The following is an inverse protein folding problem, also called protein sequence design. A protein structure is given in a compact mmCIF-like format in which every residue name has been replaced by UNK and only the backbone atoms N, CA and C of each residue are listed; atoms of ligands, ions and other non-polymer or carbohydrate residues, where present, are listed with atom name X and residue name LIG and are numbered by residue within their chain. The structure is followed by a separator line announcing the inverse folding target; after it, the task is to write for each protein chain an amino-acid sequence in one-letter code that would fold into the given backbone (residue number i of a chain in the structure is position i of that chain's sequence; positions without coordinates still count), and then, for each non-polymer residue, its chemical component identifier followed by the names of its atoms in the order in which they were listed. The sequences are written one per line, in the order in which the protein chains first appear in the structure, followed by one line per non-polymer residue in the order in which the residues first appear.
data_IF_177096979838
#
_entry.id   IF_177096979838
#
_cell.length_a   1.000
_cell.length_b   1.000
_cell.length_c   1.000
_cell.angle_alpha   90.00
_cell.angle_beta   90.00
_cell.angle_gamma   90.00
#
_symmetry.space_group_name_H-M   'P 1'
#
loop_
_entity.id
_entity.type
_entity.pdbx_description
1 polymer ?
#
# COMPACT_ATOMS: atom_id res chain seq x y z
N UNK A 1 -17.16 4.32 -11.11
CA UNK A 1 -17.29 4.99 -12.39
C UNK A 1 -18.83 3.75 -12.73
N UNK A 2 -19.19 4.29 -13.47
CA UNK A 2 -20.77 3.60 -13.90
C UNK A 2 -20.46 2.37 -14.88
N UNK A 3 -20.89 1.33 -14.89
CA UNK A 3 -20.63 -0.09 -15.88
C UNK A 3 -21.03 0.20 -17.81
N UNK A 4 -20.00 0.40 -18.56
CA UNK A 4 -20.15 0.53 -19.52
C UNK A 4 -21.05 -0.77 -20.35
N UNK A 5 -22.00 -0.66 -20.77
CA UNK A 5 -22.65 -1.32 -21.34
C UNK A 5 -21.78 -2.32 -23.13
N UNK A 6 -21.22 -3.32 -22.74
CA UNK A 6 -20.53 -3.35 -24.04
C UNK A 6 -21.38 -4.05 -25.01
N UNK A 7 -21.71 -4.01 -26.52
CA UNK A 7 -22.06 -4.02 -27.21
C UNK A 7 -21.30 -5.42 -28.08
N UNK A 8 -22.09 -6.62 -27.94
CA UNK A 8 -21.80 -7.61 -28.53
C UNK A 8 -21.79 -7.47 -30.36
N UNK A 9 -20.29 -8.32 -30.47
CA UNK A 9 -20.26 -7.88 -32.04
C UNK A 9 -19.79 -9.59 -32.12
N UNK A 10 -20.06 -10.09 -33.53
CA UNK A 10 -20.06 -11.73 -33.44
C UNK A 10 -18.56 -11.54 -33.89
N UNK A 11 -17.99 -12.22 -32.92
CA UNK A 11 -16.39 -12.66 -33.45
C UNK A 11 -16.05 -13.21 -34.73
N UNK A 12 -15.06 -12.35 -35.61
CA UNK A 12 -14.87 -12.95 -37.18
C UNK A 12 -14.28 -13.92 -37.26
N UNK A 13 -14.26 -14.74 -36.04
CA UNK A 13 -13.16 -15.94 -35.92
C UNK A 13 -13.41 -17.14 -34.84
N UNK A 14 -13.04 -18.04 -35.75
CA UNK A 14 -13.60 -20.10 -35.31
C UNK A 14 -12.13 -20.01 -34.43
N UNK A 15 -11.64 -19.00 -33.30
CA UNK A 15 -10.44 -19.21 -32.68
C UNK A 15 -10.55 -20.74 -31.94
N UNK A 16 -9.94 -21.95 -32.52
CA UNK A 16 -9.82 -22.73 -31.31
C UNK A 16 -8.03 -22.79 -30.85
N UNK A 17 -8.26 -22.04 -29.84
CA UNK A 17 -7.36 -21.07 -29.26
C UNK A 17 -6.40 -22.09 -28.72
N UNK A 18 -4.86 -22.26 -29.13
CA UNK A 18 -4.01 -22.80 -28.67
C UNK A 18 -3.65 -22.16 -27.93
N UNK A 19 -3.27 -22.81 -26.66
CA UNK A 19 -2.49 -22.98 -25.24
C UNK A 19 -1.70 -21.20 -25.29
N UNK A 20 -2.13 -20.39 -24.88
CA UNK A 20 -1.42 -18.92 -25.10
C UNK A 20 -0.36 -19.30 -24.59
N UNK A 21 0.86 -19.44 -25.60
CA UNK A 21 2.13 -19.73 -25.36
C UNK A 21 3.09 -18.01 -25.63
N UNK A 22 2.36 -17.33 -24.97
CA UNK A 22 3.09 -15.82 -25.30
C UNK A 22 4.07 -15.84 -23.79
N UNK A 23 5.59 -15.25 -24.46
CA UNK A 23 6.13 -14.62 -23.43
C UNK A 23 5.93 -13.46 -22.40
N UNK A 24 4.87 -12.69 -23.06
CA UNK A 24 5.08 -11.55 -22.46
C UNK A 24 3.49 -11.75 -21.18
N UNK A 25 3.75 -11.12 -20.18
CA UNK A 25 2.43 -11.26 -19.17
C UNK A 25 1.08 -10.36 -19.21
N UNK A 26 1.59 -9.33 -20.43
CA UNK A 26 0.73 -8.49 -20.38
C UNK A 26 -0.09 -8.95 -21.66
N UNK A 27 0.61 -9.31 -23.02
CA UNK A 27 0.15 -9.75 -24.26
C UNK A 27 -0.98 -10.97 -23.63
N UNK A 28 -0.49 -11.94 -22.49
CA UNK A 28 -1.29 -13.12 -22.07
C UNK A 28 -2.67 -12.60 -21.32
N UNK A 29 -2.41 -11.08 -21.03
CA UNK A 29 -3.45 -10.45 -20.16
C UNK A 29 -4.58 -10.03 -21.13
N UNK A 30 -4.02 -8.90 -22.18
CA UNK A 30 -4.83 -8.62 -23.17
C UNK A 30 -5.88 -10.08 -23.71
N UNK A 31 -4.96 -10.73 -24.17
CA UNK A 31 -5.81 -12.09 -24.93
C UNK A 31 -6.91 -12.78 -24.58
N UNK A 32 -6.55 -12.59 -23.05
CA UNK A 32 -7.22 -13.12 -22.02
C UNK A 32 -8.77 -12.69 -22.02
N UNK A 33 -8.73 -10.99 -21.63
CA UNK A 33 -10.02 -10.32 -22.16
C UNK A 33 -10.27 -9.57 -23.49
N UNK A 34 -9.39 -9.66 -24.58
CA UNK A 34 -9.54 -9.12 -25.81
C UNK A 34 -11.33 -9.54 -26.29
N UNK A 35 -11.93 -10.65 -26.18
CA UNK A 35 -12.94 -11.00 -26.30
C UNK A 35 -14.35 -10.48 -25.64
N UNK A 36 -14.16 -10.41 -24.22
CA UNK A 36 -14.66 -9.75 -23.35
C UNK A 36 -14.61 -7.88 -23.65
N UNK A 37 -13.97 -7.35 -23.71
CA UNK A 37 -13.68 -6.29 -23.63
C UNK A 37 -14.26 -5.18 -25.26
N UNK A 38 -13.46 -5.63 -26.38
CA UNK A 38 -13.71 -5.76 -27.97
C UNK A 38 -14.92 -6.18 -28.90
N UNK A 39 -15.03 -7.46 -28.54
CA UNK A 39 -16.52 -8.25 -29.09
C UNK A 39 -17.49 -8.43 -27.96
N UNK A 40 -17.52 -7.64 -26.87
CA UNK A 40 -18.69 -7.95 -26.02
C UNK A 40 -18.92 -9.11 -25.70
N UNK A 41 -18.28 -10.25 -25.76
CA UNK A 41 -18.15 -11.48 -24.83
C UNK A 41 -18.74 -11.37 -23.76
N UNK A 42 -19.39 -12.74 -23.17
CA UNK A 42 -19.39 -13.05 -21.78
C UNK A 42 -18.19 -13.29 -20.92
N UNK A 43 -17.94 -13.12 -20.11
CA UNK A 43 -16.69 -13.69 -19.06
C UNK A 43 -17.05 -14.87 -18.75
N UNK A 44 -18.58 -15.34 -18.79
CA UNK A 44 -19.01 -16.88 -18.81
C UNK A 44 -18.53 -17.54 -19.89
N UNK A 45 -18.30 -17.39 -20.78
CA UNK A 45 -17.87 -17.76 -22.70
C UNK A 45 -16.56 -18.20 -22.34
N UNK A 46 -16.16 -16.80 -21.92
CA UNK A 46 -14.76 -16.74 -22.13
C UNK A 46 -14.01 -17.51 -20.65
N UNK A 47 -14.61 -17.85 -19.86
CA UNK A 47 -14.14 -18.49 -18.97
C UNK A 47 -14.39 -20.20 -19.27
N UNK A 48 -15.26 -20.33 -19.84
CA UNK A 48 -15.21 -22.07 -20.50
C UNK A 48 -14.13 -22.10 -21.45
N UNK A 49 -13.87 -21.03 -22.31
CA UNK A 49 -12.96 -21.24 -23.31
C UNK A 49 -11.10 -21.24 -22.92
N UNK A 50 -11.13 -20.23 -21.52
CA UNK A 50 -9.63 -20.48 -20.82
C UNK A 50 -9.52 -21.57 -19.66
N UNK A 51 -10.36 -21.80 -19.03
CA UNK A 51 -10.11 -22.44 -17.81
C UNK A 51 -9.53 -20.87 -16.79
N UNK A 52 -9.86 -19.69 -17.37
CA UNK A 52 -9.56 -18.87 -15.84
C UNK A 52 -11.36 -18.60 -14.90
N UNK A 53 -11.33 -18.56 -14.06
CA UNK A 53 -12.22 -18.06 -13.36
C UNK A 53 -12.90 -16.68 -13.34
N UNK A 54 -14.28 -16.80 -13.60
CA UNK A 54 -15.52 -15.89 -14.50
C UNK A 54 -15.20 -14.43 -13.77
N UNK A 55 -15.15 -15.04 -12.25
CA UNK A 55 -14.17 -13.51 -11.64
C UNK A 55 -13.65 -12.78 -12.00
N UNK A 56 -12.24 -13.52 -12.20
CA UNK A 56 -10.64 -12.58 -12.50
C UNK A 56 -11.10 -12.01 -13.62
N UNK A 57 -11.53 -12.85 -14.52
CA UNK A 57 -12.26 -12.28 -16.47
C UNK A 57 -12.78 -10.96 -15.89
N UNK A 58 -13.97 -11.11 -15.20
CA UNK A 58 -14.55 -9.54 -14.48
C UNK A 58 -13.72 -8.66 -14.40
N UNK A 59 -13.32 -9.22 -13.44
CA UNK A 59 -12.52 -7.95 -12.39
C UNK A 59 -11.40 -7.36 -13.37
N UNK A 60 -10.91 -8.19 -14.24
CA UNK A 60 -9.18 -7.34 -15.34
C UNK A 60 -10.41 -6.59 -16.55
N UNK A 61 -11.22 -7.07 -16.57
CA UNK A 61 -11.99 -6.26 -17.50
C UNK A 61 -12.34 -4.83 -17.80
N UNK A 62 -13.07 -4.85 -16.27
CA UNK A 62 -13.51 -3.83 -15.44
C UNK A 62 -12.05 -2.87 -15.30
N UNK A 63 -11.30 -3.71 -14.77
CA UNK A 63 -9.68 -2.66 -14.83
C UNK A 63 -9.95 -1.91 -15.75
N UNK A 64 -9.68 -2.74 -17.22
CA UNK A 64 -9.37 -2.44 -18.08
C UNK A 64 -10.32 -1.00 -18.92
N UNK A 65 -11.20 -1.32 -18.31
CA UNK A 65 -12.47 -0.23 -18.30
C UNK A 65 -12.04 1.48 -17.65
N UNK A 66 -11.86 1.06 -16.70
CA UNK A 66 -11.01 2.08 -16.04
C UNK A 66 -9.89 2.59 -16.17
N UNK A 67 -8.68 1.93 -16.25
CA UNK A 67 -7.39 1.82 -16.67
C UNK A 67 -6.60 2.15 -17.84
N UNK A 68 -7.47 1.44 -18.96
CA UNK A 68 -7.12 1.19 -19.96
C UNK A 68 -5.67 0.52 -20.19
N UNK A 69 -5.06 0.56 -20.98
CA UNK A 69 -3.87 0.04 -21.58
C UNK A 69 -2.63 -0.42 -20.26
N UNK A 70 -3.07 0.45 -19.10
CA UNK A 70 -2.24 0.72 -17.98
C UNK A 70 -2.71 -0.75 -17.35
N UNK A 71 -3.99 -1.20 -17.28
CA UNK A 71 -3.94 -2.39 -16.37
C UNK A 71 -4.05 -3.50 -16.35
N UNK A 72 -3.15 -3.80 -18.29
CA UNK A 72 -2.51 -4.86 -18.59
C UNK A 72 -1.07 -5.29 -18.05
N UNK A 73 -0.57 -4.11 -18.28
CA UNK A 73 0.65 -4.50 -17.20
C UNK A 73 0.74 -4.89 -15.72
N UNK A 74 1.19 -5.66 -15.44
CA UNK A 74 1.15 -6.21 -13.85
C UNK A 74 1.39 -4.60 -12.77
N UNK A 75 0.15 -4.25 -12.58
CA UNK A 75 -0.05 -3.47 -11.48
C UNK A 75 -0.05 -4.08 -10.10
N UNK A 76 0.82 -4.22 -9.25
CA UNK A 76 1.29 -5.15 -8.35
C UNK A 76 0.51 -5.17 -7.60
N UNK A 77 -0.28 -6.22 -7.24
CA UNK A 77 -0.95 -6.79 -6.28
C UNK A 77 -1.44 -5.84 -5.23
N UNK A 78 -1.96 -5.35 -4.96
CA UNK A 78 -2.35 -4.19 -3.99
C UNK A 78 -1.47 -4.75 -2.93
N UNK A 79 -0.44 -4.06 -1.95
CA UNK A 79 0.61 -4.83 -0.90
C UNK A 79 -0.26 -5.80 -0.52
N UNK A 80 -0.31 -7.13 -0.47
CA UNK A 80 -1.41 -7.71 0.42
C UNK A 80 -1.19 -7.01 1.86
N UNK A 81 -2.69 -6.94 2.40
CA UNK A 81 -3.07 -6.54 3.47
C UNK A 81 -2.52 -6.59 5.19
N UNK A 82 -1.33 -7.74 4.68
CA UNK A 82 -0.57 -7.88 5.50
C UNK A 82 0.66 -7.61 5.60
N UNK A 83 1.10 -6.66 4.75
CA UNK A 83 2.57 -6.54 4.00
C UNK A 83 3.28 -5.80 5.21
N UNK A 84 4.69 -6.14 5.64
CA UNK A 84 5.25 -5.19 6.56
C UNK A 84 5.24 -3.96 6.08
N UNK A 85 5.56 -2.90 6.78
CA UNK A 85 6.05 -1.30 6.57
C UNK A 85 7.15 -1.76 5.77
N UNK A 86 7.53 -0.63 4.99
CA UNK A 86 8.78 -0.42 4.50
C UNK A 86 10.16 0.03 5.35
N UNK A 87 9.74 0.71 6.47
CA UNK A 87 10.74 1.20 7.69
C UNK A 87 10.77 -0.06 9.04
N UNK A 88 9.95 -1.52 8.53
CA UNK A 88 10.20 -2.25 9.57
C UNK A 88 10.98 -3.05 8.55
N UNK A 89 10.56 -3.29 7.32
CA UNK A 89 11.59 -4.30 6.76
C UNK A 89 13.04 -4.18 6.71
N UNK A 90 12.83 -2.86 6.64
CA UNK A 90 14.55 -1.89 6.86
C UNK A 90 15.32 -2.71 7.69
N UNK A 91 14.39 -2.16 8.94
CA UNK A 91 15.31 -2.51 10.16
C UNK A 91 15.41 -4.00 10.42
N UNK A 92 14.58 -4.72 9.89
CA UNK A 92 15.09 -6.40 10.12
C UNK A 92 16.58 -6.42 8.93
N UNK A 93 16.39 -5.98 8.31
CA UNK A 93 17.60 -6.35 7.34
C UNK A 93 18.86 -5.62 7.43
N UNK A 94 18.73 -4.11 8.56
CA UNK A 94 20.03 -3.80 9.53
C UNK A 94 20.06 -4.54 10.85
N UNK A 95 19.04 -4.93 11.10
CA UNK A 95 19.68 -5.69 12.57
C UNK A 95 19.85 -7.21 12.17
N UNK A 96 19.95 -7.60 10.97
CA UNK A 96 20.32 -8.69 10.47
C UNK A 96 21.95 -8.79 9.96
N UNK A 97 22.14 -7.51 9.17
CA UNK A 97 23.53 -7.29 8.91
C UNK A 97 24.11 -6.84 10.39
N UNK A 98 24.11 -6.04 11.04
CA UNK A 98 24.58 -5.86 12.36
C UNK A 98 24.88 -7.29 13.35
N UNK A 99 23.68 -7.58 14.00
CA UNK A 99 24.01 -8.91 14.57
C UNK A 99 23.40 -10.56 13.24
N UNK A 100 24.51 -10.86 12.31
CA UNK A 100 24.38 -12.37 11.87
C UNK A 100 23.68 -13.41 12.59
N UNK A 101 24.19 -13.67 13.91
CA UNK A 101 23.91 -14.72 14.46
C UNK A 101 22.59 -14.37 14.76
N UNK A 102 21.37 -13.31 14.75
CA UNK A 102 20.03 -13.14 15.46
C UNK A 102 19.10 -14.17 14.38
N UNK A 103 18.38 -15.09 14.98
CA UNK A 103 17.25 -15.86 14.30
C UNK A 103 16.13 -15.31 14.47
N UNK A 104 15.09 -15.58 13.28
CA UNK A 104 14.12 -15.34 12.84
C UNK A 104 13.14 -14.24 14.18
N UNK A 105 12.77 -15.39 15.31
CA UNK A 105 12.25 -15.24 16.20
C UNK A 105 12.54 -14.53 17.34
N UNK A 106 13.80 -13.54 16.80
CA UNK A 106 14.73 -12.79 17.86
C UNK A 106 14.26 -11.55 16.75
N UNK A 107 14.10 -11.67 15.82
CA UNK A 107 14.28 -10.57 15.06
C UNK A 107 13.02 -9.25 15.31
N UNK A 108 11.72 -10.88 15.00
CA UNK A 108 10.29 -10.96 15.43
C UNK A 108 9.93 -10.15 16.88
N UNK A 109 10.59 -10.62 17.84
CA UNK A 109 10.61 -9.95 19.26
C UNK A 109 10.92 -8.36 19.57
N UNK A 110 12.55 -8.21 18.68
CA UNK A 110 12.75 -6.80 18.59
C UNK A 110 12.17 -6.21 17.88
N UNK A 111 10.91 -6.38 16.96
CA UNK A 111 10.35 -5.27 15.73
C UNK A 111 9.11 -5.37 17.23
N UNK A 112 8.70 -6.09 17.24
CA UNK A 112 7.28 -5.88 18.63
C UNK A 112 7.73 -5.17 19.23
N UNK A 113 9.23 -4.95 20.05
CA UNK A 113 9.28 -3.77 21.31
C UNK A 113 9.35 -2.57 20.61
N UNK A 114 10.07 -2.47 19.16
CA UNK A 114 9.99 -1.13 18.14
C UNK A 114 9.27 -0.15 17.46
N UNK A 115 8.15 -1.08 16.95
CA UNK A 115 7.06 -0.61 16.31
C UNK A 115 5.74 -1.71 16.94
N UNK A 116 5.67 -2.12 17.85
CA UNK A 116 4.24 -2.61 18.42
C UNK A 116 3.91 -3.83 17.69
N UNK A 117 4.59 -4.23 16.59
CA UNK A 117 3.96 -4.89 15.19
C UNK A 117 4.72 -5.86 15.51
N UNK A 118 4.33 -7.42 15.49
CA UNK A 118 5.14 -8.96 15.57
C UNK A 118 4.91 -9.43 14.22
N UNK A 119 6.02 -9.18 13.49
CA UNK A 119 5.93 -9.98 12.23
C UNK A 119 6.23 -11.26 12.39
N UNK A 120 5.54 -12.41 11.48
CA UNK A 120 5.68 -13.97 12.11
C UNK A 120 7.00 -14.37 11.44
N UNK A 121 7.92 -15.24 12.19
CA UNK A 121 8.89 -16.06 11.68
C UNK A 121 9.36 -15.73 10.25
N UNK A 122 8.46 -16.42 9.46
CA UNK A 122 8.31 -16.81 7.79
C UNK A 122 8.24 -15.71 7.63
N UNK A 123 7.49 -14.39 7.87
CA UNK A 123 7.76 -13.45 7.35
C UNK A 123 8.56 -12.19 7.44
N UNK A 124 9.44 -12.34 8.09
CA UNK A 124 10.81 -12.14 8.41
C UNK A 124 11.76 -13.00 7.64
N UNK A 125 11.65 -14.19 7.34
CA UNK A 125 12.24 -14.96 6.45
C UNK A 125 12.35 -14.47 4.88
N UNK A 126 11.22 -14.05 4.36
CA UNK A 126 10.39 -13.61 3.25
C UNK A 126 11.43 -12.24 2.76
N UNK A 127 11.38 -11.23 4.09
CA UNK A 127 11.92 -10.24 4.25
C UNK A 127 13.35 -10.27 3.42
N UNK A 128 14.21 -11.07 4.23
CA UNK A 128 15.47 -10.86 4.57
C UNK A 128 15.87 -11.90 2.53
N UNK A 129 14.92 -12.88 2.60
CA UNK A 129 15.06 -13.30 0.96
C UNK A 129 15.03 -12.13 0.20
N UNK A 130 13.36 -11.31 -0.19
CA UNK A 130 13.88 -10.26 -0.77
C UNK A 130 14.84 -8.98 -0.95
N UNK A 131 15.03 -8.49 0.50
CA UNK A 131 15.96 -7.84 0.98
C UNK A 131 17.21 -8.36 1.87
N UNK A 132 18.13 -8.99 1.38
CA UNK A 132 19.78 -9.53 1.84
C UNK A 132 20.12 -8.45 2.69
N UNK A 133 20.70 -8.90 4.02
CA UNK A 133 21.34 -8.06 4.29
C UNK A 133 22.81 -7.60 3.88
N UNK A 134 22.91 -5.72 3.36
CA UNK A 134 23.67 -5.14 2.80
C UNK A 134 25.07 -5.58 4.26
N UNK A 135 26.18 -6.20 4.11
CA UNK A 135 27.10 -6.51 4.72
C UNK A 135 27.59 -5.02 5.13
N UNK A 136 27.54 -4.40 6.06
CA UNK A 136 28.45 -3.27 5.92
C UNK A 136 30.03 -3.45 6.08
N UNK A 137 30.55 -2.82 5.03
CA UNK A 137 32.03 -2.69 5.34
C UNK A 137 32.65 -2.24 6.67
N UNK A 138 33.68 -3.19 6.65
CA UNK A 138 34.20 -3.15 8.39
C UNK A 138 35.18 -2.00 8.04
N UNK A 139 34.12 -0.91 7.61
CA UNK A 139 35.07 0.12 8.03
C UNK A 139 34.88 0.99 9.58
N UNK A 140 35.63 0.98 10.06
CA UNK A 140 35.51 0.40 11.48
C UNK A 140 35.46 2.07 12.65
N UNK A 141 34.09 2.47 12.42
CA UNK A 141 33.66 3.68 13.78
C UNK A 141 32.19 2.88 14.06
N UNK A 142 32.54 2.69 15.41
CA UNK A 142 31.47 1.63 16.89
C UNK A 142 31.45 3.64 16.64
N UNK A 143 29.46 3.70 16.68
CA UNK A 143 28.63 4.71 17.69
C UNK A 143 29.17 3.84 19.19
N UNK A 144 29.93 4.58 19.74
CA UNK A 144 29.97 4.08 21.52
C UNK A 144 28.38 4.70 21.70
N UNK A 145 27.66 3.27 22.20
CA UNK A 145 27.04 3.65 23.14
C UNK A 145 27.71 4.04 24.73
N UNK A 146 27.77 5.46 24.92
CA UNK A 146 28.15 6.17 25.73
C UNK A 146 27.44 7.41 26.27
N UNK A 147 26.01 6.78 26.73
CA UNK A 147 25.66 8.01 27.61
C UNK A 147 26.39 8.38 28.53
N UNK A 148 26.66 9.82 28.78
CA UNK A 148 27.18 10.13 30.02
C UNK A 148 25.79 10.23 30.85
N UNK A 149 25.63 9.01 32.18
CA UNK A 149 25.00 9.45 33.50
C UNK A 149 25.57 11.32 33.46
N UNK A 150 24.56 12.11 33.46
CA UNK A 150 24.73 13.47 34.40
C UNK A 150 23.49 13.31 35.34
N UNK A 151 23.97 12.65 36.43
CA UNK A 151 23.40 13.21 38.08
C UNK A 151 23.97 14.28 38.33
N UNK A 152 23.49 15.41 38.48
CA UNK A 152 24.01 15.92 39.43
C UNK A 152 23.46 17.22 39.26
N UNK A 153 22.42 18.01 40.19
CA UNK A 153 21.97 19.60 39.97
C UNK A 153 20.59 19.73 40.11
N UNK A 154 19.72 20.23 40.44
CA UNK A 154 18.98 20.91 41.29
C UNK A 154 17.73 20.86 40.67
N UNK A 155 16.75 20.15 41.11
CA UNK A 155 14.96 20.32 41.35
C UNK A 155 14.80 22.14 42.03
N UNK A 156 14.78 22.63 41.01
CA UNK A 156 14.18 24.16 41.33
C UNK A 156 12.85 24.15 42.25
N UNK A 157 12.88 24.77 43.74
CA UNK A 157 11.62 24.48 44.66
C UNK A 157 10.24 24.79 44.19
N UNK A 158 9.42 24.33 44.25
CA UNK A 158 8.05 24.60 44.58
C UNK A 158 7.40 26.20 45.39
N UNK A 159 7.15 27.04 44.55
CA UNK A 159 6.35 27.77 45.51
C UNK A 159 6.27 29.48 44.30
N UNK A 160 5.60 30.54 44.12
CA UNK A 160 3.72 30.23 44.80
C UNK A 160 3.18 31.27 43.87
N UNK A 161 1.78 30.65 43.82
CA UNK A 161 1.01 31.90 42.65
C UNK A 161 0.77 33.20 43.24
N UNK A 162 1.11 33.79 41.79
CA UNK A 162 0.32 35.65 42.35
C UNK A 162 -0.34 35.34 40.97
N UNK A 163 -1.93 35.68 40.75
CA UNK A 163 -2.83 36.19 39.93
C UNK A 163 -2.66 37.66 39.25
N UNK A 164 -3.03 37.84 37.93
CA UNK A 164 -3.43 38.88 37.64
C UNK A 164 -4.73 38.18 36.48
N UNK A 165 -6.13 38.49 36.38
CA UNK A 165 -7.43 37.87 35.63
C UNK A 165 -6.87 38.48 34.09
N UNK A 166 -8.30 38.01 33.63
CA UNK A 166 -8.17 38.75 32.13
C UNK A 166 -8.89 39.89 32.11
N UNK A 167 -8.90 40.01 30.91
CA UNK A 167 -9.56 41.56 30.33
C UNK A 167 -9.39 41.77 28.85
N UNK A 168 -9.71 41.35 27.65
CA UNK A 168 -11.30 41.49 26.72
C UNK A 168 -10.53 42.26 26.26
N UNK A 169 -10.72 42.39 24.55
CA UNK A 169 -11.95 43.15 23.95
C UNK A 169 -11.68 44.11 23.46
N UNK A 170 -11.78 44.16 22.09
CA UNK A 170 -12.88 44.38 21.33
C UNK A 170 -12.32 44.82 19.65
N UNK A 171 -12.87 44.14 18.62
CA UNK A 171 -14.32 44.63 17.81
C UNK A 171 -14.00 45.61 16.85
N UNK A 172 -14.47 45.33 15.25
CA UNK A 172 -15.35 46.07 14.50
C UNK A 172 -16.09 44.93 13.27
N UNK A 173 -16.87 44.21 13.51
CA UNK A 173 -18.48 44.84 13.73
C UNK A 173 -18.58 45.70 12.83
N UNK A 174 -19.68 45.21 12.09
CA UNK A 174 -20.14 46.01 11.28
C UNK A 174 -20.93 45.61 9.72
N UNK A 175 -21.62 44.65 9.40
CA UNK A 175 -23.18 44.83 9.35
C UNK A 175 -23.47 45.16 7.97
N UNK A 176 -24.45 44.67 7.48
CA UNK A 176 -26.08 44.35 6.62
C UNK A 176 -26.59 43.85 5.91
N UNK A 177 -27.11 43.12 5.23
CA UNK A 177 -28.52 42.83 5.14
C UNK A 177 -28.43 41.91 4.32
N UNK A 178 -29.36 40.74 4.42
CA UNK A 178 -30.76 41.02 4.45
C UNK A 178 -31.90 40.87 3.28
N UNK A 179 -32.62 39.28 3.20
CA UNK A 179 -33.66 39.01 1.86
C UNK A 179 -33.27 38.23 0.80
N UNK A 180 -33.77 37.61 0.12
CA UNK A 180 -35.59 37.02 0.87
C UNK A 180 -35.44 36.01 0.00
N UNK A 181 -37.09 35.05 0.26
CA UNK A 181 -37.72 34.11 -0.88
C UNK A 181 -38.18 34.66 -2.17
N UNK A 182 -38.58 34.05 -3.06
CA UNK A 182 -39.15 33.85 -3.75
C UNK A 182 -39.68 32.74 -5.02
N UNK A 183 -40.51 31.68 -5.09
CA UNK A 183 -41.07 30.81 -5.83
C UNK A 183 -41.55 31.18 -7.64
N UNK A 184 -41.43 30.86 -8.27
CA UNK A 184 -42.72 30.93 -9.32
C UNK A 184 -42.05 30.08 -10.44
N UNK A 185 -42.77 28.81 -10.54
CA UNK A 185 -43.86 28.36 -11.63
C UNK A 185 -43.09 28.22 -13.37
#
# INVERSE_FOLDING_TARGET
MPYRKRLHIAPTEDWSQPRLQFTWPEQVSSELIRPVVLFGSSPAERAKQTGVPERTLRRKADRFDAEGMASLFQTGSPPAPRALPPAVRRAIAELKAEYPAFRPHALARICYARFGRRPSPHTVKRVLTEEPPRPRSRDGTRPTLRSPMLLSGGWPPSASMRTAGPSEVSRAMGSRERSGCTAST
#
